data_IF_832523444753
#
_entry.id   IF_832523444753
#
_cell.length_a   1.000
_cell.length_b   1.000
_cell.length_c   1.000
_cell.angle_alpha   90.00
_cell.angle_beta   90.00
_cell.angle_gamma   90.00
#
_symmetry.space_group_name_H-M   'P 1'
#
loop_
_entity.id
_entity.type
_entity.pdbx_description
1 polymer ?
#
# COMPACT_ATOMS: atom_id res chain seq x y z
N UNK A 1 -21.35 -9.62 -17.39
CA UNK A 1 -22.29 -8.27 -17.75
C UNK A 1 -21.54 -7.73 -18.70
N UNK A 2 -20.07 -7.17 -18.88
CA UNK A 2 -19.62 -6.25 -19.56
C UNK A 2 -19.48 -4.91 -19.36
N UNK A 3 -19.70 -4.70 -17.44
CA UNK A 3 -20.31 -3.48 -16.99
C UNK A 3 -18.93 -2.87 -16.83
N UNK A 4 -17.58 -3.92 -16.51
CA UNK A 4 -16.31 -3.21 -16.24
C UNK A 4 -15.31 -4.21 -16.85
N UNK A 5 -14.94 -3.23 -17.92
CA UNK A 5 -13.66 -3.81 -18.80
C UNK A 5 -12.48 -4.28 -17.97
N UNK A 6 -12.03 -3.62 -16.37
CA UNK A 6 -11.06 -3.71 -15.90
C UNK A 6 -10.88 -3.74 -14.45
N UNK A 7 -10.06 -4.75 -13.75
CA UNK A 7 -9.34 -4.28 -12.18
C UNK A 7 -8.07 -4.45 -11.95
N UNK A 8 -8.18 -3.96 -10.80
CA UNK A 8 -6.42 -2.95 -10.57
C UNK A 8 -6.20 -3.37 -8.94
N UNK A 9 -5.07 -4.26 -8.68
CA UNK A 9 -4.79 -3.96 -7.39
C UNK A 9 -4.36 -5.79 -7.35
N UNK A 10 -4.59 -6.50 -6.02
CA UNK A 10 -4.16 -7.62 -5.50
C UNK A 10 -5.28 -8.21 -6.32
N UNK A 11 -4.91 -9.61 -7.08
CA UNK A 11 -5.76 -10.16 -7.67
C UNK A 11 -5.69 -11.75 -7.41
N UNK A 12 -6.35 -12.29 -6.44
CA UNK A 12 -6.65 -13.72 -5.25
C UNK A 12 -7.56 -14.48 -5.66
N UNK A 13 -6.77 -15.67 -6.68
CA UNK A 13 -7.54 -16.70 -7.21
C UNK A 13 -8.45 -16.14 -8.30
N UNK A 14 -7.72 -15.65 -9.74
CA UNK A 14 -8.72 -15.39 -10.68
C UNK A 14 -9.45 -16.20 -11.17
N UNK A 15 -10.60 -16.26 -11.86
CA UNK A 15 -11.70 -17.44 -12.50
C UNK A 15 -10.80 -17.39 -13.70
N UNK A 16 -10.85 -18.84 -14.18
CA UNK A 16 -10.20 -18.68 -15.84
C UNK A 16 -10.72 -18.23 -16.47
N UNK A 17 -11.46 -17.41 -16.67
CA UNK A 17 -11.92 -16.78 -18.35
C UNK A 17 -11.50 -14.78 -17.11
N UNK A 18 -10.67 -14.82 -16.40
CA UNK A 18 -9.86 -13.41 -16.15
C UNK A 18 -8.40 -13.41 -16.62
N UNK A 19 -8.20 -12.47 -17.56
CA UNK A 19 -6.88 -12.65 -17.79
C UNK A 19 -5.76 -11.58 -16.79
N UNK A 20 -4.64 -11.80 -16.08
CA UNK A 20 -4.44 -11.42 -15.20
C UNK A 20 -2.50 -10.99 -15.61
N UNK A 21 -2.47 -9.47 -15.55
CA UNK A 21 -1.09 -9.03 -16.02
C UNK A 21 -0.49 -8.14 -14.51
N UNK A 22 0.93 -8.80 -14.05
CA UNK A 22 1.49 -7.99 -13.36
C UNK A 22 1.65 -7.06 -13.91
N UNK A 23 1.55 -6.05 -12.88
CA UNK A 23 2.27 -4.43 -12.76
C UNK A 23 3.28 -3.83 -12.23
N UNK A 24 3.67 -3.83 -10.79
CA UNK A 24 4.42 -3.62 -10.03
C UNK A 24 4.50 -4.41 -8.81
N UNK A 25 5.23 -4.33 -8.12
CA UNK A 25 5.25 -5.00 -6.44
C UNK A 25 5.48 -3.73 -5.96
N UNK A 26 4.48 -3.69 -4.86
CA UNK A 26 4.30 -2.83 -4.02
C UNK A 26 4.93 -3.53 -2.71
N UNK A 27 5.51 -2.51 -1.76
CA UNK A 27 6.01 -2.45 -0.37
C UNK A 27 5.02 -1.75 0.93
N UNK A 28 5.79 -2.13 2.02
CA UNK A 28 4.89 -1.35 2.98
C UNK A 28 5.94 -0.02 3.61
N UNK A 29 5.85 1.05 4.14
CA UNK A 29 6.47 1.84 4.66
C UNK A 29 5.45 2.16 5.99
N UNK A 30 6.23 2.98 7.10
CA UNK A 30 5.66 3.99 8.29
C UNK A 30 4.98 5.13 7.92
N UNK A 31 4.43 5.68 8.43
CA UNK A 31 3.78 7.38 8.34
C UNK A 31 3.61 7.28 10.02
N UNK A 32 4.29 8.37 10.80
CA UNK A 32 4.32 9.55 11.70
C UNK A 32 4.64 10.61 11.43
N UNK A 33 4.21 11.57 12.58
CA UNK A 33 3.65 12.82 12.56
C UNK A 33 5.71 13.25 12.50
N UNK A 34 5.99 14.53 12.23
CA UNK A 34 7.31 14.52 11.45
C UNK A 34 7.95 14.95 12.47
N UNK A 35 7.42 15.76 13.81
CA UNK A 35 8.21 16.32 15.11
C UNK A 35 8.03 14.91 16.12
N UNK A 36 7.64 13.68 15.78
CA UNK A 36 7.47 12.39 16.86
C UNK A 36 8.53 12.46 17.33
N UNK A 37 8.34 12.28 19.13
CA UNK A 37 9.54 12.46 19.81
C UNK A 37 10.46 11.43 20.37
N UNK A 38 10.01 9.98 19.90
CA UNK A 38 10.73 8.41 20.21
C UNK A 38 11.29 8.60 18.53
N UNK A 39 11.22 9.55 18.06
CA UNK A 39 11.79 8.42 16.69
C UNK A 39 12.27 9.35 15.68
N UNK A 40 13.57 8.87 15.66
CA UNK A 40 14.70 9.45 14.94
C UNK A 40 15.01 9.92 13.33
N UNK A 41 15.51 9.25 13.00
CA UNK A 41 16.18 9.01 11.49
C UNK A 41 15.34 8.09 11.14
N UNK A 42 15.29 6.61 11.99
CA UNK A 42 14.65 5.03 11.62
C UNK A 42 13.96 4.85 12.59
N UNK A 43 13.06 4.12 12.21
CA UNK A 43 12.05 3.96 13.34
C UNK A 43 12.82 2.13 13.60
N UNK A 44 13.38 1.65 14.92
CA UNK A 44 13.32 0.34 14.98
C UNK A 44 11.94 -0.42 15.29
N UNK A 45 12.33 -1.79 15.25
CA UNK A 45 11.28 -2.87 15.67
C UNK A 45 10.69 -2.49 17.14
N UNK A 46 11.52 -2.09 17.88
CA UNK A 46 11.16 -2.39 19.64
C UNK A 46 10.54 -1.00 19.54
N UNK A 47 10.76 0.25 19.14
CA UNK A 47 9.96 1.25 18.84
C UNK A 47 8.83 1.07 18.40
N UNK A 48 9.35 0.41 16.81
CA UNK A 48 7.57 0.25 16.29
C UNK A 48 6.73 -0.80 17.40
N UNK A 49 6.58 -1.38 18.05
CA UNK A 49 6.14 -2.51 19.23
C UNK A 49 5.35 -1.36 20.76
N UNK A 50 6.66 -0.37 20.72
CA UNK A 50 5.88 0.44 21.76
C UNK A 50 4.84 1.96 21.28
N UNK A 51 4.74 1.94 19.97
CA UNK A 51 3.98 2.63 19.60
C UNK A 51 2.41 2.27 19.44
N UNK A 52 1.41 3.27 19.80
CA UNK A 52 0.55 2.59 19.10
C UNK A 52 -0.14 2.99 17.69
N UNK A 53 -0.87 1.91 17.22
CA UNK A 53 -0.90 2.19 15.61
C UNK A 53 -2.44 2.35 15.16
N UNK A 54 -2.49 3.45 13.81
CA UNK A 54 -3.37 3.41 13.46
C UNK A 54 -3.43 2.55 12.34
N UNK A 55 -4.75 1.63 12.33
CA UNK A 55 -4.55 0.16 11.52
C UNK A 55 -5.95 0.77 10.31
N UNK A 56 -5.51 0.50 9.12
CA UNK A 56 -6.59 0.81 7.95
C UNK A 56 -6.89 -1.08 7.69
N UNK A 57 -8.30 -1.36 7.89
CA UNK A 57 -8.78 -2.10 7.51
C UNK A 57 -9.82 -1.40 5.89
N UNK A 58 -9.34 -1.87 5.09
CA UNK A 58 -10.03 -1.57 3.47
C UNK A 58 -11.47 -2.32 3.66
N UNK A 59 -12.28 -2.22 3.13
CA UNK A 59 -13.64 -3.05 2.46
C UNK A 59 -13.24 -3.90 1.82
N UNK A 60 -13.63 -5.52 2.02
CA UNK A 60 -13.06 -6.51 0.91
C UNK A 60 -12.30 -7.50 1.04
N UNK A 61 -11.85 -7.98 0.30
CA UNK A 61 -10.91 -9.60 0.61
C UNK A 61 -9.73 -9.14 1.14
N UNK A 62 -8.64 -8.19 1.42
CA UNK A 62 -7.49 -6.81 1.52
C UNK A 62 -7.46 -7.20 2.77
N UNK A 63 -7.64 -8.10 3.42
CA UNK A 63 -7.86 -8.49 5.07
C UNK A 63 -6.23 -8.64 5.59
N UNK A 64 -5.85 -9.62 5.09
CA UNK A 64 -4.69 -10.46 5.65
C UNK A 64 -3.44 -10.27 5.30
N UNK A 65 -3.05 -9.15 4.31
CA UNK A 65 -1.60 -9.09 3.97
C UNK A 65 -0.56 -9.01 5.38
N UNK A 66 -1.00 -7.26 5.95
CA UNK A 66 -0.17 -7.00 6.60
C UNK A 66 0.08 -7.49 7.95
N UNK A 67 -0.96 -8.14 8.47
CA UNK A 67 -1.27 -9.30 9.95
C UNK A 67 -0.50 -9.94 9.84
N UNK A 68 -0.49 -11.21 8.78
CA UNK A 68 0.04 -12.02 8.18
C UNK A 68 2.25 -11.76 8.08
N UNK A 69 2.31 -10.72 7.04
CA UNK A 69 3.55 -10.31 7.27
C UNK A 69 4.24 -9.68 8.92
N UNK A 70 3.74 -9.32 9.57
CA UNK A 70 4.34 -8.82 10.89
C UNK A 70 4.15 -10.07 11.87
N UNK A 71 3.76 -11.22 11.75
CA UNK A 71 3.36 -12.31 12.70
C UNK A 71 4.44 -13.07 12.19
N UNK A 72 4.65 -13.08 11.04
CA UNK A 72 6.36 -13.81 10.36
C UNK A 72 7.26 -12.83 10.66
N UNK A 73 6.95 -12.05 10.82
CA UNK A 73 8.55 -11.67 11.41
C UNK A 73 8.36 -10.94 13.19
N UNK A 74 7.66 -11.80 13.72
CA UNK A 74 7.62 -11.66 14.94
C UNK A 74 7.18 -10.36 15.80
N UNK A 75 6.80 -9.56 15.04
CA UNK A 75 6.40 -7.49 15.28
C UNK A 75 5.03 -8.16 15.71
N UNK A 76 5.06 -7.30 16.91
CA UNK A 76 3.55 -7.08 17.39
C UNK A 76 3.27 -5.35 17.50
N UNK A 77 1.86 -4.92 17.39
CA UNK A 77 1.29 -3.76 17.53
C UNK A 77 0.41 -3.68 18.28
N UNK A 78 0.19 -2.89 19.32
CA UNK A 78 -0.79 -2.18 20.21
C UNK A 78 -2.31 -1.27 18.96
N UNK A 79 -2.70 -1.33 18.36
CA UNK A 79 -3.81 -1.24 17.70
C UNK A 79 -4.29 -0.35 18.45
N UNK A 80 -4.58 1.23 18.12
CA UNK A 80 -5.19 2.35 19.09
C UNK A 80 -6.87 2.57 17.92
N UNK A 81 -6.51 2.84 17.07
CA UNK A 81 -7.99 3.16 15.85
C UNK A 81 -8.02 2.13 15.16
N UNK A 82 -9.23 1.74 14.56
CA UNK A 82 -9.18 1.62 13.11
C UNK A 82 -10.20 2.10 12.06
N UNK A 83 -9.73 2.52 11.25
CA UNK A 83 -10.39 3.19 9.84
C UNK A 83 -10.32 2.08 8.53
N UNK A 84 -11.33 2.71 7.48
CA UNK A 84 -11.78 1.86 6.54
C UNK A 84 -10.92 2.45 4.91
N UNK A 85 -10.52 3.83 5.77
CA UNK A 85 -9.85 4.62 4.10
C UNK A 85 -8.70 5.14 4.66
N UNK A 86 -7.88 5.26 3.68
CA UNK A 86 -6.49 5.87 3.78
C UNK A 86 -6.40 7.16 4.32
N UNK A 87 -6.99 7.75 3.82
CA UNK A 87 -7.68 9.30 4.42
C UNK A 87 -7.84 9.99 5.40
N UNK A 88 -8.17 8.78 6.16
CA UNK A 88 -8.45 9.70 7.69
C UNK A 88 -6.98 9.33 8.54
N UNK A 89 -6.27 8.93 7.77
CA UNK A 89 -4.89 8.47 8.61
C UNK A 89 -4.15 9.63 8.88
N UNK A 90 -3.57 10.53 8.02
CA UNK A 90 -2.84 11.54 8.39
C UNK A 90 -3.34 12.57 9.23
N UNK A 91 -4.92 12.97 9.13
CA UNK A 91 -5.28 13.58 10.47
C UNK A 91 -5.02 12.90 11.83
N UNK A 92 -5.43 11.36 12.04
CA UNK A 92 -4.89 11.34 13.18
C UNK A 92 -3.70 10.95 13.66
N UNK A 93 -2.38 11.00 12.63
CA UNK A 93 -0.90 11.18 12.80
C UNK A 93 -0.60 11.98 12.65
N UNK A 94 -0.91 13.31 11.93
CA UNK A 94 -0.22 14.42 12.44
C UNK A 94 -0.52 15.16 14.04
N UNK A 95 -1.46 14.60 15.01
CA UNK A 95 -1.96 15.21 16.08
C UNK A 95 -1.77 14.37 16.65
N UNK A 96 -1.05 13.10 17.05
CA UNK A 96 -0.88 12.04 17.90
C UNK A 96 0.81 11.70 17.84
N UNK A 97 1.26 10.36 18.94
CA UNK A 97 2.24 10.10 18.71
C UNK A 97 2.20 8.70 18.21
N UNK A 98 0.72 8.26 17.39
CA UNK A 98 0.84 7.24 16.77
C UNK A 98 1.50 6.83 15.60
N UNK A 99 1.36 5.68 15.15
CA UNK A 99 2.38 4.99 13.72
C UNK A 99 1.03 4.48 13.00
N UNK A 100 1.20 4.57 11.69
CA UNK A 100 0.42 3.80 10.52
C UNK A 100 1.36 3.14 9.50
N UNK A 101 1.03 1.76 9.06
CA UNK A 101 1.71 1.05 8.00
C UNK A 101 1.06 0.58 6.97
N UNK A 102 1.32 1.89 6.01
CA UNK A 102 0.78 1.55 4.57
C UNK A 102 1.50 0.89 3.15
N UNK A 103 1.08 1.08 2.20
CA UNK A 103 1.34 1.05 0.92
C UNK A 103 2.55 1.80 0.62
N UNK A 104 3.92 1.90 -0.11
CA UNK A 104 5.11 3.57 -0.12
C UNK A 104 3.92 4.15 -1.07
N UNK A 105 2.98 3.70 -2.22
CA UNK A 105 2.24 4.61 -3.07
C UNK A 105 1.71 5.59 -1.99
N UNK A 106 1.00 4.83 -1.30
CA UNK A 106 -0.05 5.93 -0.43
C UNK A 106 1.22 6.58 0.40
N UNK A 107 2.10 6.07 0.57
CA UNK A 107 2.87 6.97 1.96
C UNK A 107 3.59 8.15 1.16
N UNK A 108 4.11 7.52 -0.44
CA UNK A 108 4.78 8.91 -1.28
C UNK A 108 3.65 10.13 -1.50
N UNK A 109 1.76 9.75 -1.49
CA UNK A 109 1.26 10.49 -1.64
C UNK A 109 0.70 11.27 -0.32
N UNK A 110 1.23 10.94 0.47
CA UNK A 110 1.35 11.42 1.73
C UNK A 110 2.60 12.59 2.80
N UNK A 111 3.50 12.14 2.06
CA UNK A 111 4.94 12.65 2.44
C UNK A 111 4.82 14.23 1.84
N UNK A 112 3.74 15.35 1.04
CA UNK A 112 3.38 16.23 0.28
C UNK A 112 3.01 16.86 1.99
N UNK A 113 2.34 16.16 3.25
CA UNK A 113 1.84 16.90 4.19
C UNK A 113 3.02 16.91 5.06
N UNK A 114 3.21 18.48 5.32
CA UNK A 114 4.62 18.89 6.13
C UNK A 114 4.75 18.32 7.92
N UNK A 115 3.53 17.68 7.81
CA UNK A 115 3.12 17.43 9.22
C UNK A 115 3.56 16.02 9.48
N UNK A 116 3.80 14.85 8.52
CA UNK A 116 4.08 14.11 8.59
C UNK A 116 5.59 13.59 7.70
N UNK A 117 5.64 12.49 8.53
CA UNK A 117 7.00 12.18 8.12
C UNK A 117 7.17 10.29 7.75
N UNK A 118 7.86 9.96 6.66
CA UNK A 118 7.92 9.00 5.91
C UNK A 118 8.95 8.07 6.49
N UNK A 119 8.90 6.91 7.13
CA UNK A 119 10.11 6.25 7.31
C UNK A 119 10.08 4.72 7.01
N UNK A 120 11.05 4.20 6.47
CA UNK A 120 11.15 2.66 5.82
C UNK A 120 10.45 1.70 7.57
N UNK A 121 9.75 0.63 6.78
CA UNK A 121 9.53 -0.53 7.97
C UNK A 121 10.76 -0.82 8.48
N UNK A 122 10.33 -1.03 10.42
CA UNK A 122 11.56 -1.26 10.92
C UNK A 122 11.93 -3.06 10.50
N UNK A 123 11.34 -3.69 9.82
CA UNK A 123 11.73 -5.03 9.32
C UNK A 123 11.59 -4.69 7.89
N UNK A 124 11.92 -5.94 7.10
CA UNK A 124 11.19 -6.19 5.85
C UNK A 124 10.20 -7.01 5.57
N UNK A 125 9.08 -6.20 5.77
CA UNK A 125 7.33 -7.21 5.33
C UNK A 125 7.13 -7.55 4.27
N UNK A 126 8.31 -7.73 3.13
CA UNK A 126 7.81 -8.34 1.57
C UNK A 126 6.88 -7.04 1.38
N UNK A 127 7.05 -7.58 -0.28
CA UNK A 127 6.34 -7.04 -1.22
C UNK A 127 5.16 -7.37 -1.70
N UNK A 128 3.99 -6.79 -2.50
CA UNK A 128 3.10 -7.75 -3.15
C UNK A 128 2.36 -7.64 -4.82
N UNK A 129 2.37 -8.01 -5.14
CA UNK A 129 1.89 -7.75 -6.26
C UNK A 129 0.67 -6.58 -6.74
N UNK A 130 0.86 -5.70 -7.23
CA UNK A 130 -0.01 -4.92 -8.08
C UNK A 130 -0.48 -5.36 -9.48
N UNK A 131 -1.56 -5.68 -9.72
CA UNK A 131 -1.92 -6.19 -10.84
C UNK A 131 -2.96 -5.76 -11.83
N UNK A 132 -3.29 -6.32 -13.20
CA UNK A 132 -4.27 -5.80 -14.00
C UNK A 132 -5.08 -6.62 -14.50
N UNK A 133 -6.30 -6.83 -13.64
CA UNK A 133 -6.97 -7.93 -14.54
C UNK A 133 -8.42 -7.55 -15.40
N UNK A 134 -8.48 -8.28 -16.37
CA UNK A 134 -9.76 -8.16 -17.37
C UNK A 134 -10.25 -9.18 -18.41
N UNK A 135 -11.44 -9.47 -18.52
CA UNK A 135 -11.64 -10.71 -19.42
C UNK A 135 -11.05 -10.97 -20.57
N UNK A 136 -10.95 -12.26 -20.87
CA UNK A 136 -10.62 -13.18 -21.49
C UNK A 136 -11.20 -12.51 -23.06
N UNK A 137 -12.29 -12.06 -23.21
CA UNK A 137 -12.91 -12.05 -24.32
C UNK A 137 -12.39 -10.31 -24.65
N UNK A 138 -11.83 -9.52 -23.97
CA UNK A 138 -10.79 -8.36 -24.37
C UNK A 138 -9.14 -8.81 -24.83
N UNK A 139 -9.02 -10.15 -24.87
CA UNK A 139 -7.94 -10.60 -24.63
C UNK A 139 -7.28 -9.44 -26.27
N UNK A 140 -8.07 -9.65 -27.41
CA UNK A 140 -7.41 -9.02 -28.99
C UNK A 140 -8.02 -7.74 -29.28
N UNK A 141 -9.02 -7.17 -28.51
CA UNK A 141 -9.42 -5.42 -28.54
C UNK A 141 -8.47 -4.91 -28.40
N UNK A 142 -8.44 -3.83 -30.06
CA UNK A 142 -7.11 -2.68 -29.97
C UNK A 142 -7.52 -1.79 -29.18
N UNK A 143 -8.65 -1.19 -28.83
CA UNK A 143 -8.69 0.17 -28.05
C UNK A 143 -8.37 -0.67 -26.27
N UNK A 144 -8.84 -1.82 -25.79
CA UNK A 144 -8.44 -2.51 -25.07
C UNK A 144 -6.62 -2.45 -24.99
N UNK A 145 -6.40 -3.12 -25.33
CA UNK A 145 -4.95 -3.46 -26.36
C UNK A 145 -4.15 -2.09 -25.38
N UNK A 146 -4.11 -0.86 -26.24
CA UNK A 146 -3.93 0.77 -26.09
C UNK A 146 -3.65 0.89 -24.82
N UNK A 147 -5.22 0.99 -23.78
CA UNK A 147 -4.91 1.09 -22.72
C UNK A 147 -4.38 0.69 -21.76
N UNK A 148 -4.49 -0.71 -21.92
CA UNK A 148 -3.20 -1.46 -20.95
C UNK A 148 -2.36 -1.68 -20.94
N UNK A 149 -1.61 -1.25 -22.15
CA UNK A 149 -0.12 -0.59 -22.69
C UNK A 149 -0.12 0.94 -21.85
N UNK A 150 -0.88 2.00 -21.96
CA UNK A 150 -0.94 3.27 -21.27
C UNK A 150 -0.92 2.93 -19.40
N UNK A 151 -1.89 1.81 -19.12
CA UNK A 151 -1.88 1.79 -17.56
C UNK A 151 -0.20 1.18 -17.24
N UNK A 152 0.40 -0.02 -17.63
CA UNK A 152 1.50 -0.71 -17.80
C UNK A 152 2.88 0.47 -18.15
N UNK A 153 2.88 1.12 -19.03
CA UNK A 153 3.78 2.09 -18.61
C UNK A 153 3.75 3.33 -17.56
N UNK A 154 2.91 3.68 -17.31
CA UNK A 154 2.52 4.49 -16.59
C UNK A 154 2.26 3.60 -14.84
N UNK A 155 2.22 2.26 -14.73
CA UNK A 155 2.90 1.98 -13.33
C UNK A 155 4.27 1.84 -13.41
N UNK A 156 4.79 1.33 -14.29
CA UNK A 156 6.70 1.32 -14.96
C UNK A 156 6.99 3.10 -14.13
N UNK A 157 6.08 4.06 -14.71
CA UNK A 157 6.62 5.10 -14.24
C UNK A 157 6.97 5.75 -12.64
N UNK A 158 5.76 5.08 -11.99
CA UNK A 158 5.88 5.14 -11.04
C UNK A 158 6.92 4.65 -9.63
N UNK A 159 7.33 2.74 -10.25
CA UNK A 159 7.65 2.15 -10.01
C UNK A 159 9.47 2.61 -9.88
N UNK A 160 9.80 3.58 -10.39
CA UNK A 160 11.38 4.33 -10.83
C UNK A 160 11.70 4.82 -9.32
N UNK A 161 12.45 4.59 -8.88
CA UNK A 161 13.19 5.45 -7.45
C UNK A 161 13.64 7.09 -7.98
N UNK A 162 13.64 7.45 -9.03
CA UNK A 162 14.21 8.46 -9.78
C UNK A 162 13.00 9.92 -9.39
N UNK A 163 11.36 9.26 -8.93
CA UNK A 163 10.45 10.34 -9.24
C UNK A 163 10.74 10.93 -7.91
N UNK A 164 11.44 10.96 -6.64
CA UNK A 164 11.52 10.88 -5.13
C UNK A 164 12.90 12.29 -5.42
N UNK A 165 12.52 13.32 -5.72
CA UNK A 165 13.42 14.45 -5.94
C UNK A 165 12.16 15.83 -5.94
#
# INVERSE_FOLDING_TARGET
SGNTDMVLGRIVEPPDNLVVQHLMNEGLACVIRADHPLVGENLSAEQYEQLKHVNVLPPGRMRAGLYQALEQRGLRRQVAVSVTHFLAVPEMIAVTDYCATLPRLICQHLSRDERLRIVPAPVDLGTFPVEMGWHARYRDDPAHRWFRALITETAQSLSDPQINN
#
